data_IF_563032773584
#
_entry.id   IF_563032773584
#
_cell.length_a   1.000
_cell.length_b   1.000
_cell.length_c   1.000
_cell.angle_alpha   90.00
_cell.angle_beta   90.00
_cell.angle_gamma   90.00
#
_symmetry.space_group_name_H-M   'P 1'
#
loop_
_entity.id
_entity.type
_entity.pdbx_description
1 polymer ?
#
# COMPACT_ATOMS: atom_id res chain seq x y z
N UNK A 1 0.90 -1.68 -8.78
CA UNK A 1 -0.06 -1.57 -7.44
C UNK A 1 -0.14 -3.19 -7.31
N UNK A 2 0.21 -3.20 -5.81
CA UNK A 2 0.41 -4.78 -5.49
C UNK A 2 -0.05 -4.79 -3.87
N UNK A 3 -1.01 -5.95 -3.80
CA UNK A 3 -1.51 -5.86 -2.13
C UNK A 3 -0.15 -7.13 -1.54
N UNK A 4 0.18 -6.71 -0.36
CA UNK A 4 1.32 -7.51 -0.26
C UNK A 4 1.16 -8.50 0.92
N UNK A 5 -0.26 -9.20 0.62
CA UNK A 5 -0.63 -10.06 1.60
C UNK A 5 0.01 -11.47 0.55
N UNK A 6 1.06 -11.81 1.27
CA UNK A 6 1.70 -13.23 1.29
C UNK A 6 0.76 -14.28 2.15
N UNK A 7 0.21 -15.06 1.37
CA UNK A 7 -1.25 -16.32 2.05
C UNK A 7 -0.55 -16.75 3.13
N UNK A 8 -1.26 -16.67 4.00
CA UNK A 8 -1.47 -17.47 6.01
C UNK A 8 -2.88 -17.87 5.85
N UNK A 9 -2.76 -19.14 5.83
CA UNK A 9 -4.24 -19.34 6.74
C UNK A 9 -4.46 -19.19 7.97
N UNK A 10 -5.02 -18.82 8.51
CA UNK A 10 -6.06 -18.51 9.68
C UNK A 10 -5.79 -16.82 10.44
N UNK A 11 -6.76 -16.09 10.15
CA UNK A 11 -7.57 -15.40 11.59
C UNK A 11 -6.59 -14.49 12.64
N UNK A 12 -5.34 -14.35 12.85
CA UNK A 12 -4.81 -13.88 13.61
C UNK A 12 -3.31 -13.73 13.89
N UNK A 13 -2.66 -13.43 12.71
CA UNK A 13 -1.17 -12.61 12.47
C UNK A 13 -1.38 -11.31 12.69
N UNK A 14 -0.58 -10.36 12.91
CA UNK A 14 -0.81 -9.03 12.26
C UNK A 14 -0.07 -8.82 11.09
N UNK A 15 -0.49 -7.56 10.26
CA UNK A 15 -0.08 -7.40 8.99
C UNK A 15 1.37 -7.43 9.07
N UNK A 16 2.88 -8.19 8.84
CA UNK A 16 3.87 -8.19 8.71
C UNK A 16 4.40 -7.27 7.77
N UNK A 17 4.85 -6.12 8.64
CA UNK A 17 5.38 -4.70 7.11
C UNK A 17 5.95 -5.65 6.15
N UNK A 18 6.61 -5.35 4.74
CA UNK A 18 6.92 -5.89 3.96
C UNK A 18 8.71 -6.21 4.60
N UNK A 19 9.17 -7.08 3.75
CA UNK A 19 10.55 -7.71 4.86
C UNK A 19 11.62 -6.19 4.33
N UNK A 20 12.23 -6.27 5.14
CA UNK A 20 13.69 -5.44 5.05
C UNK A 20 14.17 -5.63 3.53
N UNK A 21 14.74 -7.11 2.73
CA UNK A 21 14.95 -6.95 1.70
C UNK A 21 14.01 -6.29 0.17
N UNK A 22 12.70 -6.17 0.86
CA UNK A 22 11.77 -5.78 -0.12
C UNK A 22 11.99 -4.19 -0.21
N UNK A 23 11.98 -3.44 0.88
CA UNK A 23 12.54 -2.13 1.19
C UNK A 23 13.82 -1.68 0.22
N UNK A 24 15.21 -2.38 0.76
CA UNK A 24 16.57 -2.60 0.23
C UNK A 24 16.34 -2.66 -1.64
N UNK A 25 15.66 -3.76 -1.67
CA UNK A 25 15.19 -3.82 -3.40
C UNK A 25 14.52 -2.50 -4.27
N UNK A 26 13.99 -1.80 -3.17
CA UNK A 26 12.82 -0.64 -3.54
C UNK A 26 13.50 0.60 -3.68
N UNK A 27 14.96 0.51 -2.40
CA UNK A 27 15.98 1.67 -3.00
C UNK A 27 16.73 1.23 -4.11
N UNK A 28 17.28 -0.12 -4.08
CA UNK A 28 18.31 0.06 -5.07
C UNK A 28 17.84 -0.22 -6.24
N UNK A 29 16.48 0.09 -6.54
CA UNK A 29 16.09 0.33 -8.37
C UNK A 29 15.28 1.75 -8.10
N UNK A 30 15.53 2.68 -7.39
CA UNK A 30 15.14 3.59 -7.53
C UNK A 30 13.84 4.46 -7.18
N UNK A 31 12.82 3.45 -6.65
CA UNK A 31 11.48 3.50 -6.36
C UNK A 31 10.65 4.62 -6.09
N UNK A 32 9.93 5.42 -6.32
CA UNK A 32 9.50 6.45 -5.34
C UNK A 32 8.09 5.76 -5.14
N UNK A 33 7.77 5.58 -3.51
CA UNK A 33 6.45 5.18 -3.19
C UNK A 33 5.34 6.74 -2.66
N UNK A 34 4.58 6.57 -3.61
CA UNK A 34 3.44 8.13 -2.46
C UNK A 34 2.15 7.26 -1.63
N UNK A 35 2.38 6.43 -1.15
CA UNK A 35 1.78 5.84 -0.73
C UNK A 35 1.81 5.87 1.37
N UNK A 36 1.60 7.15 1.72
CA UNK A 36 2.01 7.83 3.48
C UNK A 36 0.73 7.17 4.25
N UNK A 37 -0.73 7.01 3.71
CA UNK A 37 -1.68 6.51 4.81
C UNK A 37 -1.64 5.51 4.83
N UNK A 38 -2.38 5.06 6.14
CA UNK A 38 -3.07 3.74 6.68
C UNK A 38 -3.97 3.49 5.25
N UNK A 39 -3.95 2.62 4.55
CA UNK A 39 -4.76 1.73 3.47
C UNK A 39 -5.79 0.48 4.15
N UNK A 40 -5.62 -0.08 4.87
CA UNK A 40 -6.38 -1.21 5.73
C UNK A 40 -7.06 -0.78 6.95
N UNK A 41 -8.24 -0.83 7.19
CA UNK A 41 -9.24 -1.40 8.48
C UNK A 41 -10.13 -2.06 8.70
N UNK A 42 -9.58 -3.17 8.92
CA UNK A 42 -10.11 -4.46 9.62
C UNK A 42 -11.00 -4.39 10.85
N UNK A 43 -12.04 -3.94 11.30
CA UNK A 43 -13.19 -4.09 12.19
C UNK A 43 -12.22 -2.60 13.37
N UNK A 44 -12.04 -1.39 12.87
CA UNK A 44 -11.29 -0.51 13.42
C UNK A 44 -10.49 -0.53 14.59
N UNK A 45 -10.16 -1.70 14.98
CA UNK A 45 -8.77 -2.34 15.86
C UNK A 45 -7.60 -1.94 15.70
N UNK A 46 -7.03 -2.45 14.40
CA UNK A 46 -5.66 -2.20 13.57
C UNK A 46 -5.56 -1.60 12.13
N UNK A 47 -5.49 -0.46 12.63
CA UNK A 47 -5.02 0.62 10.83
C UNK A 47 -3.70 -0.16 10.31
N UNK A 48 -3.52 -0.31 9.42
CA UNK A 48 -2.43 -1.41 8.44
C UNK A 48 -1.69 -0.38 7.08
N UNK A 49 -0.71 0.43 7.20
CA UNK A 49 -0.51 0.51 5.53
C UNK A 49 0.12 -0.90 4.35
N UNK A 50 -0.92 -1.32 3.96
CA UNK A 50 -0.59 -2.02 3.49
C UNK A 50 -0.26 -2.49 1.32
N UNK A 51 -0.99 -1.32 0.72
CA UNK A 51 -0.77 -0.90 -0.32
C UNK A 51 0.19 0.39 -0.85
N UNK A 52 1.04 -0.47 -1.70
CA UNK A 52 2.07 0.66 -1.95
C UNK A 52 1.60 1.53 -3.55
N UNK A 53 2.12 2.51 -3.58
CA UNK A 53 2.02 2.87 -5.19
C UNK A 53 3.78 3.67 -5.43
N UNK A 54 4.29 2.52 -6.76
CA UNK A 54 5.41 3.30 -6.81
C UNK A 54 5.84 3.39 -8.27
N UNK A 55 6.84 4.48 -8.62
CA UNK A 55 7.35 5.09 -9.99
C UNK A 55 8.57 4.96 -9.53
N UNK A 56 9.50 5.31 -11.06
CA UNK A 56 10.57 5.06 -11.30
C UNK A 56 10.98 6.46 -11.32
N UNK A 57 10.26 7.53 -12.16
CA UNK A 57 10.38 8.92 -11.57
C UNK A 57 9.47 9.33 -10.91
N UNK A 58 10.26 10.43 -10.08
CA UNK A 58 10.00 11.76 -8.89
C UNK A 58 8.31 12.04 -9.80
N UNK A 59 7.59 12.76 -9.01
CA UNK A 59 6.14 13.01 -9.69
C UNK A 59 5.58 13.00 -10.89
N UNK A 60 5.60 11.73 -11.16
CA UNK A 60 4.77 10.80 -12.20
C UNK A 60 3.20 11.41 -11.47
N UNK A 61 3.06 11.24 -10.22
CA UNK A 61 2.29 11.20 -9.59
C UNK A 61 1.81 12.25 -8.76
N UNK A 62 0.73 13.55 -8.68
CA UNK A 62 1.18 14.78 -8.02
C UNK A 62 0.47 14.09 -6.43
N UNK A 63 -0.57 13.37 -6.49
CA UNK A 63 -1.29 13.12 -5.17
C UNK A 63 -2.24 12.06 -4.95
N UNK A 64 -1.82 10.68 -4.30
CA UNK A 64 -2.94 9.57 -4.00
C UNK A 64 -4.20 9.78 -3.04
N UNK A 65 -4.97 9.92 -3.53
CA UNK A 65 -6.40 10.00 -3.00
C UNK A 65 -7.01 8.83 -2.46
N UNK A 66 -7.10 8.67 -0.96
CA UNK A 66 -7.75 7.17 -0.61
C UNK A 66 -9.17 7.53 -0.27
N UNK A 67 -9.90 6.63 -0.78
CA UNK A 67 -11.42 6.64 -1.31
C UNK A 67 -12.00 5.56 -0.45
N UNK A 68 -12.82 5.18 0.26
CA UNK A 68 -13.94 4.67 1.05
C UNK A 68 -14.08 2.82 0.26
N UNK A 69 -13.22 2.08 1.18
CA UNK A 69 -13.56 0.80 0.44
C UNK A 69 -14.65 0.51 -0.12
N UNK A 70 -14.28 -0.66 -1.10
CA UNK A 70 -15.78 -1.36 -2.00
C UNK A 70 -16.28 -1.91 -1.30
N UNK A 71 -18.06 -1.94 -0.34
CA UNK A 71 -18.76 -3.04 0.11
C UNK A 71 -17.79 -3.33 1.02
N UNK A 72 -17.42 -4.74 1.14
CA UNK A 72 -16.97 -5.25 2.58
C UNK A 72 -15.72 -5.81 2.77
N UNK A 73 -14.86 -5.06 1.47
CA UNK A 73 -13.46 -4.83 1.78
C UNK A 73 -13.05 -4.10 3.03
N UNK A 74 -11.82 -4.51 3.69
CA UNK A 74 -11.14 -3.67 4.53
C UNK A 74 -10.06 -2.96 4.21
N UNK A 75 -9.71 -2.90 3.03
CA UNK A 75 -8.97 -2.01 2.21
C UNK A 75 -9.46 -0.53 1.29
N UNK A 76 -8.77 0.53 1.50
CA UNK A 76 -9.33 1.64 0.59
C UNK A 76 -8.51 1.46 -0.67
N UNK A 77 -9.60 2.34 -1.50
CA UNK A 77 -9.77 2.49 -2.83
C UNK A 77 -8.54 3.36 -3.11
N UNK A 78 -7.32 3.18 -3.63
CA UNK A 78 -6.36 4.16 -3.83
C UNK A 78 -6.68 4.86 -5.55
N UNK A 79 -6.84 6.74 -5.63
CA UNK A 79 -6.92 6.75 -6.81
C UNK A 79 -5.92 7.98 -6.88
N UNK A 80 -5.35 7.71 -8.03
CA UNK A 80 -4.26 8.59 -8.39
C UNK A 80 -4.23 8.52 -10.24
N UNK A 81 -3.81 10.08 -10.54
CA UNK A 81 -3.63 10.55 -12.01
C UNK A 81 -1.99 9.99 -12.20
N UNK A 82 -1.84 9.93 -13.56
CA UNK A 82 -0.33 10.15 -14.20
C UNK A 82 -0.29 11.72 -14.64
N UNK A 83 1.39 11.86 -14.25
CA UNK A 83 1.02 13.42 -14.80
C UNK A 83 2.19 13.36 -16.07
N UNK A 84 1.56 13.65 -17.12
CA UNK A 84 2.21 13.26 -18.42
C UNK A 84 2.09 14.67 -19.06
#
# INVERSE_FOLDING_TARGET
MDDFRHPMNDANEPTNPPSAAFWDASEDLGLNDYVQETTRWRDQNHPSLLDLVFTNEPLMIGSVELLNPLSRNDHAVLKFGLIY
#
